data_IF_690282980096
#
_entry.id   IF_690282980096
#
_cell.length_a   1.000
_cell.length_b   1.000
_cell.length_c   1.000
_cell.angle_alpha   90.00
_cell.angle_beta   90.00
_cell.angle_gamma   90.00
#
_symmetry.space_group_name_H-M   'P 1'
#
loop_
_entity.id
_entity.type
_entity.pdbx_description
1 polymer ?
#
# COMPACT_ATOMS: atom_id res chain seq x y z
N UNK A 1 50.06 -37.40 35.92
CA UNK A 1 48.97 -36.62 35.98
C UNK A 1 48.08 -35.70 35.03
N UNK A 2 47.54 -36.40 34.03
CA UNK A 2 47.19 -35.19 32.86
C UNK A 2 46.14 -34.55 33.45
N UNK A 3 46.00 -33.07 32.97
CA UNK A 3 44.64 -32.22 33.41
C UNK A 3 44.05 -32.09 32.06
N UNK A 4 43.06 -32.97 31.86
CA UNK A 4 41.73 -32.37 30.72
C UNK A 4 41.39 -30.90 31.22
N UNK A 5 41.32 -29.75 30.38
CA UNK A 5 40.98 -28.86 30.63
C UNK A 5 39.44 -28.91 29.60
N UNK A 6 38.13 -28.90 30.08
CA UNK A 6 37.23 -28.74 29.53
C UNK A 6 37.35 -27.38 29.13
N UNK A 7 36.90 -26.91 28.07
CA UNK A 7 36.75 -25.69 26.94
C UNK A 7 34.45 -25.51 27.34
N UNK A 8 33.99 -25.49 28.34
CA UNK A 8 32.98 -25.35 28.03
C UNK A 8 32.60 -23.76 26.80
N UNK A 9 31.77 -24.09 26.07
CA UNK A 9 31.20 -23.33 24.72
C UNK A 9 30.10 -22.73 25.56
N UNK A 10 29.55 -21.42 25.85
CA UNK A 10 28.19 -21.17 25.76
C UNK A 10 27.57 -20.49 24.98
N UNK A 11 26.69 -20.77 24.23
CA UNK A 11 26.29 -20.55 22.81
C UNK A 11 25.17 -19.53 23.81
N UNK A 12 25.23 -17.69 23.59
CA UNK A 12 24.67 -17.02 23.61
C UNK A 12 23.43 -16.57 22.35
N UNK A 13 22.52 -17.02 22.41
CA UNK A 13 21.29 -17.51 21.54
C UNK A 13 20.68 -16.26 21.43
N UNK A 14 20.69 -15.11 20.83
CA UNK A 14 20.40 -13.99 20.44
C UNK A 14 18.96 -14.12 19.61
N UNK A 15 17.76 -14.01 20.37
CA UNK A 15 16.41 -13.99 20.03
C UNK A 15 16.42 -13.00 19.56
N UNK A 16 16.27 -12.75 17.88
CA UNK A 16 15.77 -11.77 17.05
C UNK A 16 14.32 -11.56 17.40
N UNK A 17 13.84 -10.41 17.84
CA UNK A 17 12.48 -10.26 18.10
C UNK A 17 12.18 -9.63 16.24
N UNK A 18 11.46 -10.54 15.73
CA UNK A 18 10.40 -9.86 14.34
C UNK A 18 9.49 -8.60 15.08
N UNK A 19 9.81 -7.47 14.54
CA UNK A 19 9.18 -6.63 14.53
C UNK A 19 7.92 -6.38 13.29
N UNK A 20 6.79 -6.50 13.40
CA UNK A 20 5.85 -6.45 12.29
C UNK A 20 5.24 -4.89 11.86
N UNK A 21 5.65 -4.03 11.27
CA UNK A 21 4.64 -3.11 11.32
C UNK A 21 3.59 -3.25 10.97
N UNK A 22 2.57 -3.29 11.75
CA UNK A 22 0.98 -2.84 11.82
C UNK A 22 0.87 -1.25 11.05
N UNK A 23 -0.35 -1.66 10.14
CA UNK A 23 -1.39 -0.18 9.70
C UNK A 23 -2.76 -0.78 9.47
N UNK A 24 -3.46 0.18 10.08
CA UNK A 24 -4.55 -0.08 10.72
C UNK A 24 -5.53 1.28 10.05
N UNK A 25 -6.36 1.06 9.33
CA UNK A 25 -7.41 2.25 9.34
C UNK A 25 -8.48 1.68 9.21
N UNK A 26 -9.57 2.10 9.73
CA UNK A 26 -10.67 2.00 10.40
C UNK A 26 -12.11 3.14 9.23
N UNK A 27 -11.70 3.65 8.55
CA UNK A 27 -12.12 5.38 8.22
C UNK A 27 -13.07 5.73 8.80
N UNK A 28 -13.07 5.64 10.65
CA UNK A 28 -13.50 6.11 11.64
C UNK A 28 -13.19 7.71 11.44
N UNK A 29 -12.15 8.17 11.04
CA UNK A 29 -11.53 9.56 10.64
C UNK A 29 -11.55 9.75 9.31
N UNK A 30 -11.27 11.22 8.82
CA UNK A 30 -10.92 11.39 7.41
C UNK A 30 -8.92 11.02 6.80
N UNK A 31 -9.28 9.75 6.55
CA UNK A 31 -8.26 9.75 5.95
C UNK A 31 -7.34 10.06 5.19
N UNK A 32 -7.40 11.29 4.86
CA UNK A 32 -6.01 12.52 4.09
C UNK A 32 -5.76 12.86 4.98
N UNK A 33 -6.12 13.09 7.00
CA UNK A 33 -5.75 13.60 7.72
C UNK A 33 -4.52 12.42 8.21
N UNK A 34 -4.73 11.12 7.81
CA UNK A 34 -3.82 9.82 8.32
C UNK A 34 -3.05 9.65 7.15
N UNK A 35 -2.43 10.24 6.77
CA UNK A 35 -1.50 9.90 5.59
C UNK A 35 -1.71 9.03 4.34
N UNK A 36 -2.87 8.88 3.96
CA UNK A 36 -3.74 8.44 2.77
C UNK A 36 -3.40 9.62 1.71
N UNK A 37 -3.49 8.92 0.59
CA UNK A 37 -3.19 9.70 -0.77
C UNK A 37 -4.10 9.14 -1.86
N UNK A 38 -4.74 9.94 -2.91
CA UNK A 38 -5.04 9.59 -4.46
C UNK A 38 -4.22 9.91 -5.26
N UNK A 39 -3.97 8.96 -6.24
CA UNK A 39 -3.77 9.11 -7.48
C UNK A 39 -5.09 9.24 -8.47
N UNK A 40 -4.73 10.33 -9.63
CA UNK A 40 -5.39 10.29 -10.96
C UNK A 40 -6.59 10.66 -10.31
N UNK A 41 -7.99 10.44 -10.61
CA UNK A 41 -9.44 11.36 -9.97
C UNK A 41 -9.74 11.29 -9.42
N UNK A 42 -9.68 12.39 -8.23
CA UNK A 42 -10.46 12.33 -6.79
C UNK A 42 -11.60 12.58 -6.73
N UNK A 43 -12.17 12.61 -7.50
CA UNK A 43 -13.69 12.68 -7.53
C UNK A 43 -14.41 10.88 -7.15
N UNK A 44 -13.54 10.36 -7.45
CA UNK A 44 -13.91 8.32 -7.22
C UNK A 44 -13.74 8.47 -6.02
N UNK A 45 -12.79 8.93 -4.60
CA UNK A 45 -12.97 8.40 -3.57
C UNK A 45 -13.36 10.02 -2.57
N UNK A 46 -14.20 9.29 -1.74
CA UNK A 46 -14.99 10.46 -0.81
C UNK A 46 -14.78 9.83 0.50
N UNK A 47 -14.71 10.36 1.67
CA UNK A 47 -14.69 10.44 2.92
C UNK A 47 -16.13 10.45 3.22
N UNK A 48 -17.04 10.21 3.68
CA UNK A 48 -18.44 10.24 4.04
C UNK A 48 -18.33 10.17 5.86
N UNK A 49 -18.60 11.52 6.12
CA UNK A 49 -18.36 11.44 7.68
C UNK A 49 -19.59 11.13 8.48
N UNK A 50 -20.34 10.67 7.50
CA UNK A 50 -22.20 10.50 8.40
C UNK A 50 -21.82 8.90 8.50
N UNK A 51 -21.53 8.48 7.42
CA UNK A 51 -21.65 7.30 7.47
C UNK A 51 -20.18 6.25 7.93
N UNK A 52 -19.00 7.25 8.14
CA UNK A 52 -17.71 7.03 8.79
C UNK A 52 -16.84 6.01 8.05
N UNK A 53 -16.72 5.93 6.66
CA UNK A 53 -16.38 4.95 6.04
C UNK A 53 -15.97 5.96 4.69
N UNK A 54 -14.60 5.02 3.42
CA UNK A 54 -14.43 5.04 2.48
C UNK A 54 -15.44 4.84 1.38
N UNK A 55 -15.67 5.81 0.65
CA UNK A 55 -16.76 5.65 -0.54
C UNK A 55 -16.41 5.66 -1.86
N UNK A 56 -16.16 4.51 -2.38
CA UNK A 56 -15.22 4.82 -3.73
C UNK A 56 -16.27 4.22 -4.95
N UNK A 57 -15.92 4.71 -6.07
CA UNK A 57 -16.77 4.39 -7.47
C UNK A 57 -15.89 4.40 -8.09
N UNK A 58 -15.86 2.84 -8.41
CA UNK A 58 -15.33 2.72 -9.87
C UNK A 58 -15.89 2.73 -11.14
N UNK A 59 -15.05 3.05 -12.25
CA UNK A 59 -15.48 3.68 -13.36
C UNK A 59 -14.39 3.23 -14.44
N UNK A 60 -14.66 2.61 -15.19
CA UNK A 60 -13.35 1.39 -16.04
C UNK A 60 -13.35 2.30 -17.20
N UNK A 61 -14.16 3.33 -17.79
CA UNK A 61 -13.92 4.57 -18.42
C UNK A 61 -13.16 5.77 -18.28
N UNK A 62 -12.62 5.56 -16.97
CA UNK A 62 -11.74 6.42 -16.74
C UNK A 62 -11.02 6.12 -16.61
N UNK A 63 -9.30 6.87 -16.59
CA UNK A 63 -7.94 6.49 -16.13
C UNK A 63 -7.96 5.86 -15.15
N UNK A 64 -7.10 4.75 -14.82
CA UNK A 64 -6.59 4.65 -13.10
C UNK A 64 -6.64 4.89 -12.51
N UNK A 65 -7.03 5.26 -11.47
CA UNK A 65 -7.07 5.75 -10.20
C UNK A 65 -6.64 5.28 -8.89
N UNK A 66 -6.01 5.19 -7.85
CA UNK A 66 -6.02 4.50 -6.78
C UNK A 66 -5.67 5.44 -5.88
N UNK A 67 -6.37 4.68 -4.65
CA UNK A 67 -5.81 5.15 -2.93
C UNK A 67 -5.29 4.22 -2.28
N UNK A 68 -3.87 5.00 -1.79
CA UNK A 68 -2.87 4.36 -1.44
C UNK A 68 -2.24 5.28 0.24
N UNK A 69 -1.81 4.08 1.12
CA UNK A 69 -1.38 4.36 1.80
C UNK A 69 0.51 4.24 2.07
N UNK A 70 1.05 5.03 1.80
CA UNK A 70 3.03 4.63 2.16
C UNK A 70 3.23 4.51 3.16
N UNK A 71 3.96 2.52 3.10
CA UNK A 71 4.44 1.65 4.13
C UNK A 71 5.50 2.46 4.55
N UNK A 72 6.28 3.39 3.65
CA UNK A 72 7.23 3.65 4.26
C UNK A 72 8.86 3.14 4.18
N UNK A 73 8.45 1.41 3.43
CA UNK A 73 8.98 0.53 3.86
C UNK A 73 9.34 -0.01 2.43
N UNK A 74 10.34 -0.47 1.89
CA UNK A 74 9.93 -1.50 0.39
C UNK A 74 10.02 -3.04 0.91
N UNK A 75 9.18 -3.88 1.06
CA UNK A 75 8.36 -4.62 0.97
C UNK A 75 9.47 -6.41 -0.26
N UNK A 76 10.71 -6.55 0.22
CA UNK A 76 11.07 -7.83 -0.50
C UNK A 76 10.36 -8.85 -0.69
N UNK A 77 10.52 -9.98 -1.42
CA UNK A 77 10.61 -11.46 -1.83
C UNK A 77 10.34 -11.95 -0.22
N UNK A 78 11.46 -11.79 0.14
CA UNK A 78 11.39 -12.75 1.93
C UNK A 78 11.21 -12.39 2.80
N UNK A 79 10.24 -11.26 2.44
CA UNK A 79 9.59 -10.37 3.66
C UNK A 79 7.73 -11.48 3.48
N UNK A 80 7.52 -11.46 5.12
CA UNK A 80 6.12 -12.43 4.84
C UNK A 80 5.46 -10.85 5.68
N UNK A 81 4.27 -11.09 5.01
CA UNK A 81 3.34 -9.83 5.40
C UNK A 81 2.18 -10.77 4.77
N UNK A 82 1.14 -9.92 5.42
CA UNK A 82 -0.39 -10.37 5.13
C UNK A 82 -1.56 -8.73 4.99
N UNK A 83 -2.23 -8.77 4.33
CA UNK A 83 -3.54 -8.07 4.33
C UNK A 83 -4.63 -8.51 4.06
N UNK A 84 -5.89 -7.67 5.02
CA UNK A 84 -6.78 -7.93 5.24
C UNK A 84 -7.77 -6.76 4.78
N UNK A 85 -8.74 -6.60 4.67
CA UNK A 85 -9.89 -5.49 4.58
C UNK A 85 -11.16 -5.85 4.08
N UNK A 86 -11.98 -4.86 4.53
CA UNK A 86 -13.53 -5.15 4.61
C UNK A 86 -13.76 -4.81 3.30
N UNK A 87 -14.74 -5.61 2.33
CA UNK A 87 -15.30 -4.64 0.90
C UNK A 87 -16.81 -4.73 1.39
N UNK A 88 -17.44 -3.80 1.13
CA UNK A 88 -18.78 -3.76 0.97
C UNK A 88 -18.92 -2.79 -0.86
N UNK A 89 -20.10 -3.55 -1.37
CA UNK A 89 -20.26 -3.77 -2.63
C UNK A 89 -22.03 -3.25 -2.43
N UNK A 90 -22.19 -1.79 -2.77
CA UNK A 90 -23.13 -1.09 -2.24
C UNK A 90 -24.26 -0.79 -3.99
N UNK A 91 -24.05 -0.56 -5.21
CA UNK A 91 -24.19 -0.35 -5.90
C UNK A 91 -23.43 -1.01 -7.60
N UNK A 92 -23.94 -1.73 -8.49
CA UNK A 92 -22.77 -1.46 -9.23
C UNK A 92 -23.61 -1.20 -11.12
N UNK A 93 -22.88 -1.02 -12.06
CA UNK A 93 -23.72 -1.36 -13.54
C UNK A 93 -22.87 -2.13 -13.89
N UNK A 94 -22.76 -2.83 -15.08
CA UNK A 94 -22.38 -3.82 -15.74
C UNK A 94 -22.66 -3.68 -17.40
N UNK A 95 -21.69 -3.41 -18.10
CA UNK A 95 -22.20 -3.22 -19.43
C UNK A 95 -22.22 -1.89 -19.55
N UNK A 96 -21.36 -1.19 -19.00
CA UNK A 96 -21.23 0.07 -19.90
C UNK A 96 -20.32 -0.12 -21.10
N UNK A 97 -18.93 -0.87 -21.40
CA UNK A 97 -18.57 -1.32 -22.38
C UNK A 97 -19.37 -2.45 -23.03
N UNK A 98 -19.78 -2.21 -23.94
CA UNK A 98 -20.65 -3.43 -24.65
C UNK A 98 -19.45 -4.91 -24.69
N UNK A 99 -18.47 -4.55 -25.34
CA UNK A 99 -17.28 -5.38 -24.97
C UNK A 99 -17.39 -6.28 -23.84
N UNK A 100 -17.65 -5.91 -22.99
CA UNK A 100 -17.21 -6.40 -21.56
C UNK A 100 -18.65 -6.60 -20.46
N UNK A 101 -19.82 -6.97 -21.02
CA UNK A 101 -20.63 -6.55 -20.31
C UNK A 101 -20.83 -7.37 -19.00
N UNK A 102 -19.99 -8.45 -18.54
CA UNK A 102 -20.35 -8.52 -17.40
C UNK A 102 -19.07 -7.98 -15.82
N UNK A 103 -17.89 -7.59 -16.61
CA UNK A 103 -16.18 -7.04 -16.00
C UNK A 103 -16.60 -6.11 -14.76
N UNK A 104 -16.18 -6.10 -13.69
CA UNK A 104 -15.71 -5.57 -12.60
C UNK A 104 -14.43 -5.84 -12.13
N UNK A 105 -13.60 -5.36 -12.34
CA UNK A 105 -12.24 -5.52 -12.29
C UNK A 105 -12.35 -4.84 -10.96
N UNK A 106 -11.81 -4.86 -9.60
CA UNK A 106 -11.45 -4.51 -8.39
C UNK A 106 -9.14 -4.83 -8.42
N UNK A 107 -8.90 -4.30 -7.73
CA UNK A 107 -7.85 -4.95 -7.42
C UNK A 107 -6.91 -4.08 -5.87
N UNK A 108 -6.68 -4.91 -5.44
CA UNK A 108 -6.25 -4.72 -3.83
C UNK A 108 -4.75 -5.41 -3.91
N UNK A 109 -3.59 -4.53 -3.33
CA UNK A 109 -2.10 -4.96 -3.82
C UNK A 109 -0.75 -3.57 -2.99
N UNK A 110 -0.04 -4.33 -3.43
CA UNK A 110 1.00 -3.30 -3.15
C UNK A 110 1.93 -2.46 -4.51
N UNK A 111 1.65 -1.66 -4.61
CA UNK A 111 2.90 -0.53 -5.69
C UNK A 111 3.94 -0.80 -5.62
N UNK A 112 4.78 -0.58 -6.49
CA UNK A 112 6.34 -0.11 -6.41
C UNK A 112 6.21 1.09 -6.62
N UNK A 113 7.13 1.72 -5.53
CA UNK A 113 7.88 2.92 -5.07
C UNK A 113 7.42 4.11 -6.43
N UNK A 114 8.45 3.32 -7.23
CA UNK A 114 8.89 4.04 -8.71
C UNK A 114 7.40 4.91 -9.76
N UNK A 115 6.10 3.66 -9.65
CA UNK A 115 5.18 3.80 -10.28
C UNK A 115 4.15 5.26 -9.71
N UNK A 116 4.10 5.61 -8.14
CA UNK A 116 3.82 6.66 -7.93
C UNK A 116 4.40 7.55 -9.08
N UNK A 117 4.18 9.14 -9.37
CA UNK A 117 4.99 9.83 -9.97
C UNK A 117 4.97 10.74 -8.72
N UNK A 118 6.57 10.64 -8.75
CA UNK A 118 6.94 11.46 -7.32
C UNK A 118 6.36 12.79 -7.74
N UNK A 119 6.23 13.99 -6.78
CA UNK A 119 6.52 15.04 -6.65
C UNK A 119 8.27 15.47 -6.16
N UNK A 120 9.18 14.84 -6.75
CA UNK A 120 10.33 14.87 -6.95
C UNK A 120 10.21 16.01 -8.11
N UNK A 121 10.33 17.25 -8.15
CA UNK A 121 11.08 18.41 -8.31
C UNK A 121 11.65 18.18 -9.38
N UNK A 122 11.81 18.23 -10.73
CA UNK A 122 13.15 18.00 -11.82
C UNK A 122 13.89 19.32 -11.78
N UNK A 123 14.84 19.59 -10.93
CA UNK A 123 15.73 20.41 -11.01
C UNK A 123 17.11 19.81 -11.92
N UNK A 124 16.51 19.77 -13.09
CA UNK A 124 16.89 19.43 -14.41
C UNK A 124 18.73 20.06 -14.46
N UNK A 125 19.62 19.55 -14.24
CA UNK A 125 21.02 19.89 -14.11
C UNK A 125 21.27 20.63 -15.68
N UNK A 126 21.24 21.25 -16.08
CA UNK A 126 21.53 21.60 -17.67
C UNK A 126 23.05 22.22 -17.30
N UNK A 127 23.44 20.48 -17.80
CA UNK A 127 25.26 20.75 -18.36
C UNK A 127 25.21 21.81 -19.61
N UNK A 128 25.71 22.98 -19.43
CA UNK A 128 25.93 23.38 -20.70
C UNK A 128 27.52 22.65 -20.78
N UNK A 129 27.14 21.98 -22.35
CA UNK A 129 28.71 22.42 -22.89
C UNK A 129 28.85 23.60 -24.30
N UNK A 130 30.14 23.63 -23.92
CA UNK A 130 30.34 24.99 -25.24
C UNK A 130 30.80 24.96 -26.04
#
# INVERSE_FOLDING_TARGET
MKRIRSLALAGLWVLSAAHATTITEDFSNNPSENGWHIFGNTNLFQWDSVNQNLAVTWDSSQANSYFYHPLGTILARDDDFSITFDLRLNDFIAGIDPRMPSTFPLSVGFLASFLIPAARGYTGHRSRRS
#
